data_IF_096535917399
#
_entry.id   IF_096535917399
#
_cell.length_a   1.000
_cell.length_b   1.000
_cell.length_c   1.000
_cell.angle_alpha   90.00
_cell.angle_beta   90.00
_cell.angle_gamma   90.00
#
_symmetry.space_group_name_H-M   'P 1'
#
loop_
_entity.id
_entity.type
_entity.pdbx_description
1 polymer ?
#
# COMPACT_ATOMS: atom_id res chain seq x y z
N UNK A 1 21.68 24.63 16.30
CA UNK A 1 21.25 23.03 16.70
C UNK A 1 19.36 22.64 16.20
N UNK A 2 19.26 22.20 14.94
CA UNK A 2 17.98 22.10 15.04
C UNK A 2 17.44 20.85 15.22
N UNK A 3 16.04 21.67 16.48
CA UNK A 3 15.25 20.79 17.62
C UNK A 3 14.87 19.28 16.46
N UNK A 4 14.93 18.11 17.41
CA UNK A 4 14.01 17.24 17.42
C UNK A 4 12.85 17.42 17.26
N UNK A 5 11.99 17.82 16.19
CA UNK A 5 10.29 17.64 16.22
C UNK A 5 9.88 15.89 16.65
N UNK A 6 8.82 16.17 17.73
CA UNK A 6 8.22 15.33 18.21
C UNK A 6 8.09 13.78 17.53
N UNK A 7 7.82 13.07 18.07
CA UNK A 7 7.15 11.70 17.30
C UNK A 7 5.61 11.81 16.65
N UNK A 8 5.35 12.07 15.99
CA UNK A 8 4.14 11.64 15.36
C UNK A 8 3.69 10.36 15.90
N UNK A 9 2.53 10.73 16.51
CA UNK A 9 1.38 9.72 17.69
C UNK A 9 0.79 9.29 16.89
N UNK A 10 1.02 7.45 16.83
CA UNK A 10 0.20 6.40 16.07
C UNK A 10 -1.27 6.63 16.66
N UNK A 11 -2.18 6.97 15.87
CA UNK A 11 -3.94 6.66 16.36
C UNK A 11 -3.96 5.54 15.72
N UNK A 12 -4.39 4.13 16.44
CA UNK A 12 -4.82 3.13 16.31
C UNK A 12 -6.55 3.39 16.33
N UNK A 13 -7.34 3.05 15.15
CA UNK A 13 -8.12 3.01 14.74
C UNK A 13 -8.96 1.43 14.62
N UNK A 14 -9.94 1.29 15.63
CA UNK A 14 -9.96 -0.06 14.94
C UNK A 14 -11.60 -0.01 13.58
N UNK A 15 -11.19 -0.40 12.66
CA UNK A 15 -12.46 -0.61 11.93
C UNK A 15 -13.35 -1.67 11.79
N UNK A 16 -14.61 -1.47 11.94
CA UNK A 16 -15.40 -2.50 11.97
C UNK A 16 -16.45 -2.57 10.45
N UNK A 17 -15.52 -3.31 10.10
CA UNK A 17 -16.07 -3.99 8.37
C UNK A 17 -17.18 -5.01 8.94
N UNK A 18 -18.42 -4.48 8.07
CA UNK A 18 -19.28 -5.22 7.68
C UNK A 18 -19.65 -6.78 7.88
N UNK A 19 -19.80 -7.75 9.22
CA UNK A 19 -19.81 -9.25 8.93
C UNK A 19 -20.68 -9.38 10.24
N UNK A 20 -22.03 -9.53 10.35
CA UNK A 20 -22.96 -10.07 11.08
C UNK A 20 -22.30 -11.77 11.71
N UNK A 21 -21.89 -12.22 12.02
CA UNK A 21 -21.85 -13.36 12.84
C UNK A 21 -21.05 -13.75 13.95
N UNK A 22 -21.85 -13.84 15.30
CA UNK A 22 -21.28 -13.73 16.66
C UNK A 22 -20.48 -14.96 16.64
N UNK A 23 -19.15 -14.60 16.24
CA UNK A 23 -18.09 -15.66 17.23
C UNK A 23 -16.59 -15.00 16.84
N UNK A 24 -15.98 -14.68 17.61
CA UNK A 24 -14.74 -14.29 17.92
C UNK A 24 -14.10 -12.65 17.37
N UNK A 25 -13.95 -12.05 18.56
CA UNK A 25 -13.67 -11.35 18.84
C UNK A 25 -12.06 -10.79 18.50
N UNK A 26 -11.17 -11.47 17.76
CA UNK A 26 -10.10 -11.45 17.57
C UNK A 26 -9.53 -10.87 15.90
N UNK A 27 -10.78 -11.07 15.45
CA UNK A 27 -10.61 -11.38 13.66
C UNK A 27 -10.53 -9.25 12.92
N UNK A 28 -10.75 -8.68 14.20
CA UNK A 28 -10.67 -6.91 13.76
C UNK A 28 -9.03 -6.76 13.06
N UNK A 29 -8.98 -6.07 11.80
CA UNK A 29 -8.36 -5.11 11.08
C UNK A 29 -8.00 -4.21 12.17
N UNK A 30 -7.00 -3.60 12.80
CA UNK A 30 -6.33 -2.74 13.19
C UNK A 30 -5.79 -1.45 12.31
N UNK A 31 -5.78 -0.79 12.27
CA UNK A 31 -5.68 0.44 11.55
C UNK A 31 -4.41 1.51 12.58
N UNK A 32 -3.66 1.20 11.95
CA UNK A 32 -1.93 1.95 12.05
C UNK A 32 -1.78 3.28 11.20
N UNK A 33 -2.35 4.54 11.85
CA UNK A 33 -2.74 5.52 11.26
C UNK A 33 -1.54 6.98 11.69
N UNK A 34 -1.02 7.33 10.55
CA UNK A 34 0.04 8.72 10.14
C UNK A 34 -0.12 9.83 9.65
N UNK A 35 -0.11 10.87 10.29
CA UNK A 35 -0.86 12.16 9.75
C UNK A 35 0.85 12.78 9.29
N UNK A 36 0.66 13.51 7.91
CA UNK A 36 2.06 14.52 7.81
C UNK A 36 1.29 15.22 7.37
N UNK A 37 1.68 16.17 7.85
CA UNK A 37 0.58 17.65 7.64
C UNK A 37 -0.82 18.02 7.65
N UNK A 38 -1.67 17.74 6.36
CA UNK A 38 -2.72 17.59 6.29
C UNK A 38 -3.29 16.04 5.76
N UNK A 39 -2.37 15.36 5.82
CA UNK A 39 -2.71 13.96 4.95
C UNK A 39 -2.84 13.21 6.08
N UNK A 40 -3.44 12.16 5.81
CA UNK A 40 -3.84 11.16 6.83
C UNK A 40 -3.32 10.01 6.11
N UNK A 41 -2.15 8.74 6.20
CA UNK A 41 -1.87 7.46 6.08
C UNK A 41 -2.15 6.38 7.31
N UNK A 42 -2.91 5.36 6.46
CA UNK A 42 -3.59 4.21 7.37
C UNK A 42 -3.33 3.09 6.80
N UNK A 43 -2.57 2.36 7.23
CA UNK A 43 -1.64 0.62 7.14
C UNK A 43 -2.72 -0.19 8.09
N UNK A 44 -2.97 -1.34 7.27
CA UNK A 44 -3.89 -2.34 8.39
C UNK A 44 -2.80 -3.08 8.91
N UNK A 45 -2.97 -3.56 10.07
CA UNK A 45 -1.69 -4.11 11.27
C UNK A 45 -1.36 -5.79 10.61
N UNK A 46 -0.57 -6.29 10.18
CA UNK A 46 0.00 -7.24 9.21
C UNK A 46 -1.24 -8.31 9.52
N UNK A 47 -1.81 -9.31 8.73
CA UNK A 47 -2.08 -10.38 9.17
C UNK A 47 -1.89 -11.39 7.28
N UNK A 48 -2.41 -12.45 7.71
CA UNK A 48 -1.92 -13.60 6.53
C UNK A 48 -2.58 -13.42 5.78
N UNK A 49 -3.87 -12.02 5.95
CA UNK A 49 -4.54 -11.79 4.59
C UNK A 49 -4.00 -10.96 3.45
N UNK A 50 -4.39 -12.14 2.17
CA UNK A 50 -3.80 -10.79 1.27
C UNK A 50 -5.02 -10.32 0.45
N UNK A 51 -4.76 -8.93 0.26
CA UNK A 51 -5.88 -8.60 -0.58
C UNK A 51 -5.67 -8.41 -1.84
N UNK A 52 -6.57 -8.62 -2.78
CA UNK A 52 -6.46 -8.19 -4.44
C UNK A 52 -6.68 -6.53 -4.06
N UNK A 53 -6.23 -5.81 -5.20
CA UNK A 53 -6.16 -4.40 -5.43
C UNK A 53 -7.60 -4.10 -5.30
N UNK A 54 -8.67 -4.73 -5.75
CA UNK A 54 -9.99 -3.88 -5.73
C UNK A 54 -10.73 -4.26 -4.10
N UNK A 55 -10.00 -5.13 -3.23
CA UNK A 55 -10.34 -5.09 -1.79
C UNK A 55 -10.04 -4.10 -1.25
N UNK A 56 -8.99 -3.92 -1.82
CA UNK A 56 -8.10 -2.77 -1.40
C UNK A 56 -8.68 -1.51 -1.25
N UNK A 57 -8.60 -1.32 -2.33
CA UNK A 57 -9.86 0.04 -3.34
C UNK A 57 -10.86 -0.15 -2.69
N UNK A 58 -11.84 -1.13 -1.86
CA UNK A 58 -13.28 -0.87 -1.64
C UNK A 58 -12.79 -0.70 0.31
N UNK A 59 -11.95 -1.67 0.75
CA UNK A 59 -12.13 -0.92 2.22
C UNK A 59 -11.22 0.49 2.31
N UNK A 60 -10.78 1.59 1.55
CA UNK A 60 -10.11 2.71 1.30
C UNK A 60 -11.47 3.04 1.67
N UNK A 61 -12.51 2.82 0.60
CA UNK A 61 -13.34 3.38 0.31
C UNK A 61 -14.51 3.63 1.71
N UNK A 62 -14.66 2.88 2.14
CA UNK A 62 -15.76 2.55 2.73
C UNK A 62 -15.34 2.81 4.29
N UNK A 63 -13.87 3.32 4.32
CA UNK A 63 -13.36 4.37 5.46
C UNK A 63 -13.59 5.55 5.53
N UNK A 64 -14.47 6.03 4.11
CA UNK A 64 -14.10 7.79 3.49
C UNK A 64 -12.83 8.15 3.42
N UNK A 65 -11.63 6.98 2.97
CA UNK A 65 -10.36 7.06 2.53
C UNK A 65 -10.31 6.83 1.23
N UNK A 66 -9.19 7.44 0.31
CA UNK A 66 -8.90 6.84 -0.94
C UNK A 66 -7.51 5.80 -0.81
N UNK A 67 -7.37 5.06 -1.68
CA UNK A 67 -5.88 3.83 -1.65
C UNK A 67 -4.83 5.16 -2.42
N UNK A 68 -3.91 4.66 -1.30
CA UNK A 68 -2.85 5.51 -1.75
C UNK A 68 -2.68 6.03 -2.97
N UNK A 69 -2.32 7.32 -3.67
CA UNK A 69 -1.32 8.13 -4.14
C UNK A 69 0.02 8.30 -3.90
N UNK A 70 0.74 8.53 -4.92
CA UNK A 70 1.92 9.26 -4.73
C UNK A 70 2.46 10.47 -5.56
N UNK A 71 2.35 11.33 -4.80
CA UNK A 71 2.13 12.23 -6.31
C UNK A 71 3.31 12.71 -6.31
N UNK A 72 4.39 13.20 -5.69
CA UNK A 72 5.76 13.55 -5.78
C UNK A 72 6.81 12.94 -4.88
N UNK A 73 8.04 13.09 -4.94
CA UNK A 73 9.15 12.31 -4.67
C UNK A 73 9.19 12.72 -2.91
N UNK A 74 8.37 13.60 -2.16
CA UNK A 74 8.99 14.26 -0.88
C UNK A 74 7.59 13.25 0.00
N UNK A 75 6.68 12.84 -0.58
CA UNK A 75 5.64 12.17 -0.10
C UNK A 75 6.00 10.89 -0.17
N UNK A 76 6.66 10.09 -1.40
CA UNK A 76 6.70 8.61 -1.61
C UNK A 76 8.03 8.19 -0.31
N UNK A 77 8.77 9.30 -0.76
CA UNK A 77 10.44 9.06 0.44
C UNK A 77 9.62 9.29 1.93
N UNK A 78 9.07 10.26 2.09
CA UNK A 78 8.56 10.36 3.90
C UNK A 78 7.53 9.41 4.28
N UNK A 79 6.34 9.06 3.36
CA UNK A 79 5.14 7.32 3.59
C UNK A 79 6.42 6.34 3.68
N UNK A 80 7.57 5.97 2.87
CA UNK A 80 8.38 5.08 2.71
C UNK A 80 9.53 5.00 3.69
N UNK A 81 9.56 6.04 4.15
CA UNK A 81 10.35 6.31 5.70
C UNK A 81 9.23 6.13 7.25
N UNK A 82 8.33 6.08 6.82
CA UNK A 82 7.43 5.96 8.01
C UNK A 82 7.30 5.01 8.42
N UNK A 83 6.86 3.44 7.18
CA UNK A 83 6.82 2.43 6.84
C UNK A 83 8.13 1.92 7.41
N UNK A 84 9.41 2.05 7.49
CA UNK A 84 10.76 1.43 7.41
C UNK A 84 10.94 1.71 8.97
N UNK A 85 10.28 2.40 9.89
CA UNK A 85 10.28 2.99 10.94
C UNK A 85 9.90 2.60 11.84
N UNK A 86 8.94 1.38 11.13
CA UNK A 86 7.54 1.20 12.17
C UNK A 86 8.39 -0.60 12.13
N UNK A 87 8.49 -1.51 13.02
CA UNK A 87 8.56 -2.75 12.60
C UNK A 87 7.55 -3.75 12.35
N UNK A 88 6.36 -3.24 12.88
CA UNK A 88 5.09 -3.86 12.40
C UNK A 88 4.57 -3.29 10.58
N UNK A 89 4.94 -2.79 10.23
CA UNK A 89 5.02 -2.20 8.74
C UNK A 89 6.08 -2.31 7.54
N UNK A 90 7.51 -2.86 7.92
CA UNK A 90 8.45 -2.60 7.16
C UNK A 90 8.16 -4.34 6.58
N UNK A 91 8.79 -4.53 5.83
CA UNK A 91 8.92 -5.91 5.02
C UNK A 91 7.78 -6.60 4.71
N UNK A 92 6.74 -5.75 4.58
CA UNK A 92 5.16 -5.83 3.48
C UNK A 92 5.22 -5.28 2.16
N UNK A 93 3.99 -5.78 1.56
CA UNK A 93 3.97 -5.44 0.15
C UNK A 93 2.54 -4.52 0.61
N UNK A 94 2.26 -3.55 0.13
CA UNK A 94 1.30 -2.87 -0.04
C UNK A 94 0.78 -2.27 -1.14
N UNK A 95 -0.34 -2.47 -1.96
CA UNK A 95 -1.12 -1.74 -3.31
C UNK A 95 -1.29 -0.35 -2.85
N UNK A 96 -1.33 0.51 -3.64
CA UNK A 96 -1.75 2.10 -4.10
C UNK A 96 -2.65 1.91 -5.24
N UNK A 97 -3.08 3.36 -5.02
CA UNK A 97 -4.11 3.45 -6.25
C UNK A 97 -3.69 3.69 -7.57
N UNK A 98 -2.40 3.33 -7.94
CA UNK A 98 -1.55 2.94 -9.16
C UNK A 98 -2.08 2.07 -9.95
N UNK A 99 -2.88 2.90 -11.40
CA UNK A 99 -3.56 1.03 -12.16
C UNK A 99 -2.71 1.61 -13.32
N UNK A 100 -2.76 0.47 -14.40
CA UNK A 100 -2.35 0.43 -15.86
C UNK A 100 -3.74 -0.50 -16.53
N UNK A 101 -4.45 0.45 -17.72
CA UNK A 101 -5.25 0.30 -18.48
C UNK A 101 -4.56 0.17 -19.55
N UNK A 102 -4.79 1.52 -20.20
CA UNK A 102 -4.17 2.70 -21.29
C UNK A 102 -3.08 2.63 -21.58
N UNK A 103 -2.69 3.31 -19.69
CA UNK A 103 -1.24 4.19 -19.59
C UNK A 103 -1.70 4.04 -17.61
N UNK A 104 -0.87 4.63 -17.31
CA UNK A 104 -0.89 4.60 -15.97
C UNK A 104 -1.92 5.52 -14.94
N UNK A 105 -2.41 5.70 -14.31
CA UNK A 105 -3.20 6.30 -13.70
C UNK A 105 -3.47 6.11 -11.94
N UNK A 106 -4.00 7.26 -11.67
CA UNK A 106 -4.92 6.60 -10.20
C UNK A 106 -5.85 6.67 -10.39
N UNK A 107 -6.44 5.60 -8.90
CA UNK A 107 -8.07 5.17 -8.92
C UNK A 107 -8.70 6.32 -9.24
N UNK A 108 -8.58 7.70 -9.19
CA UNK A 108 -9.58 8.76 -9.54
C UNK A 108 -9.50 9.05 -10.38
N UNK A 109 -8.58 8.59 -11.96
CA UNK A 109 -8.03 8.96 -13.02
C UNK A 109 -7.50 9.91 -12.93
N UNK A 110 -6.42 10.08 -12.34
CA UNK A 110 -5.61 11.25 -12.36
C UNK A 110 -4.42 10.44 -13.27
N UNK A 111 -3.56 11.50 -13.30
CA UNK A 111 -2.41 10.94 -14.27
C UNK A 111 -1.72 11.01 -13.64
N UNK A 112 -0.40 9.51 -13.71
CA UNK A 112 0.95 9.10 -12.88
C UNK A 112 1.65 10.92 -13.41
N UNK A 113 2.34 11.73 -12.72
CA UNK A 113 3.45 12.91 -13.56
C UNK A 113 4.62 12.49 -12.40
N UNK A 114 4.80 12.23 -11.70
CA UNK A 114 5.82 11.68 -10.82
C UNK A 114 5.73 10.25 -10.50
N UNK A 115 7.18 9.42 -10.73
CA UNK A 115 7.40 7.79 -10.66
C UNK A 115 8.49 7.28 -10.18
N UNK A 116 8.67 6.36 -9.48
CA UNK A 116 10.04 5.66 -9.06
C UNK A 116 9.46 4.18 -9.07
N UNK A 117 9.87 4.08 -10.78
CA UNK A 117 9.36 2.51 -10.94
C UNK A 117 11.33 1.72 -10.64
N UNK A 118 10.70 0.57 -10.59
CA UNK A 118 12.38 -0.32 -10.47
C UNK A 118 12.66 -0.47 -11.88
N UNK A 119 13.90 0.04 -12.17
CA UNK A 119 13.91 -0.11 -13.60
C UNK A 119 14.22 -2.19 -13.87
N UNK A 120 14.24 -2.12 -15.37
CA UNK A 120 13.86 -3.34 -15.89
C UNK A 120 13.24 -4.56 -15.52
N UNK A 121 11.94 -4.47 -14.18
CA UNK A 121 10.91 -4.94 -13.68
C UNK A 121 9.53 -4.75 -14.18
N UNK A 122 9.56 -3.03 -14.22
CA UNK A 122 8.19 -2.62 -13.48
C UNK A 122 8.36 -1.29 -14.53
N UNK A 123 9.14 -0.91 -15.43
CA UNK A 123 8.99 0.13 -16.41
C UNK A 123 8.01 -0.34 -16.91
N UNK A 124 6.93 0.41 -17.64
CA UNK A 124 5.82 0.17 -18.92
C UNK A 124 6.42 -0.01 -20.07
N UNK A 125 7.49 -1.37 -20.04
CA UNK A 125 7.60 -1.86 -21.07
C UNK A 125 7.02 -3.07 -21.38
N UNK A 126 6.95 -4.02 -22.66
CA UNK A 126 6.13 -4.77 -23.19
C UNK A 126 5.15 -5.89 -22.92
N UNK A 127 5.82 -6.43 -21.77
CA UNK A 127 4.95 -7.47 -21.07
C UNK A 127 4.30 -6.72 -20.04
N UNK A 128 3.58 -6.39 -19.38
CA UNK A 128 2.88 -5.36 -18.70
C UNK A 128 1.52 -5.38 -19.24
N UNK A 129 1.12 -6.18 -19.88
CA UNK A 129 -0.64 -6.63 -20.75
C UNK A 129 -1.54 -5.78 -20.37
N UNK A 130 -2.32 -5.12 -20.19
CA UNK A 130 -3.63 -4.18 -19.33
C UNK A 130 -4.11 -5.13 -18.50
N UNK A 131 -4.69 -4.44 -17.01
CA UNK A 131 -5.03 -4.73 -15.82
C UNK A 131 -3.60 -4.87 -15.20
N UNK A 132 -3.06 -4.01 -14.94
CA UNK A 132 -1.46 -4.42 -14.20
C UNK A 132 -1.72 -3.04 -12.45
N UNK A 133 -1.12 -3.29 -11.52
CA UNK A 133 -1.55 -2.31 -10.56
C UNK A 133 0.03 -2.17 -9.60
N UNK A 134 -0.06 -0.91 -8.94
CA UNK A 134 1.22 -0.60 -8.82
C UNK A 134 1.30 -0.69 -6.92
N UNK A 135 2.58 -1.69 -6.95
CA UNK A 135 2.44 -1.66 -5.50
C UNK A 135 3.71 -1.27 -4.62
N UNK A 136 4.30 -1.33 -3.30
CA UNK A 136 5.35 -1.00 -3.05
C UNK A 136 5.81 -2.25 -2.33
N UNK A 137 7.30 -2.67 -2.46
CA UNK A 137 8.11 -3.99 -1.65
C UNK A 137 8.78 -3.01 -0.75
N UNK A 138 8.35 -3.47 0.69
CA UNK A 138 9.01 -2.47 2.11
C UNK A 138 10.33 -3.22 2.41
N UNK A 139 10.73 -4.73 1.69
CA UNK A 139 11.58 -5.52 2.28
C UNK A 139 12.57 -4.92 1.33
N UNK A 140 13.00 -4.68 0.81
CA UNK A 140 14.06 -3.64 0.08
C UNK A 140 14.56 -2.43 1.04
N UNK A 141 15.84 -2.30 1.18
CA UNK A 141 16.27 -1.06 1.79
C UNK A 141 16.80 -0.19 0.87
N UNK A 142 15.93 0.70 0.34
CA UNK A 142 16.42 2.22 -0.78
C UNK A 142 15.65 3.59 -0.19
N UNK A 143 16.62 4.49 -0.27
CA UNK A 143 16.26 5.83 0.29
C UNK A 143 14.72 6.37 -0.15
N UNK A 144 14.04 6.11 -1.04
CA UNK A 144 13.21 6.53 -2.05
C UNK A 144 11.73 5.50 -1.95
N UNK A 145 11.76 4.19 -1.91
CA UNK A 145 11.02 3.15 -1.92
C UNK A 145 11.29 2.63 -3.52
N UNK A 146 10.76 1.82 -3.98
CA UNK A 146 10.71 1.42 -6.07
C UNK A 146 9.31 1.24 -5.82
N UNK A 147 8.81 1.43 -7.43
CA UNK A 147 7.34 0.89 -7.37
C UNK A 147 7.60 -0.05 -8.14
N UNK A 148 6.44 -1.33 -7.80
CA UNK A 148 6.60 -2.22 -8.72
C UNK A 148 4.87 -2.84 -9.25
N UNK A 149 5.20 -3.09 -10.49
CA UNK A 149 3.35 -3.61 -11.00
C UNK A 149 2.96 -4.98 -11.34
N UNK A 150 1.83 -5.57 -10.63
CA UNK A 150 1.38 -6.82 -10.99
C UNK A 150 0.10 -6.74 -11.27
N UNK A 151 0.03 -7.82 -12.23
CA UNK A 151 -1.56 -8.67 -12.31
C UNK A 151 -2.21 -9.16 -10.86
N UNK A 152 -3.26 -8.74 -11.16
CA UNK A 152 -4.01 -9.55 -9.62
C UNK A 152 -3.93 -10.91 -10.19
N UNK A 153 -3.92 -11.33 -11.33
CA UNK A 153 -3.64 -13.07 -11.38
C UNK A 153 -2.44 -13.70 -11.66
N UNK A 154 -1.46 -13.18 -11.27
CA UNK A 154 0.09 -13.37 -10.75
C UNK A 154 0.60 -13.66 -9.07
N UNK A 155 -0.36 -12.62 -8.33
CA UNK A 155 0.23 -12.88 -7.24
C UNK A 155 -0.68 -13.82 -6.70
N UNK A 156 -1.90 -14.48 -7.26
CA UNK A 156 -2.44 -15.54 -6.39
C UNK A 156 -2.29 -16.99 -7.17
N UNK A 157 -1.52 -17.12 -8.04
CA UNK A 157 -0.84 -18.15 -8.71
C UNK A 157 0.80 -18.86 -8.45
N UNK A 158 1.02 -18.52 -7.48
CA UNK A 158 2.25 -18.97 -7.24
C UNK A 158 1.82 -19.93 -6.25
N UNK A 159 1.62 -21.06 -7.33
CA UNK A 159 1.50 -22.72 -6.72
C UNK A 159 3.07 -23.33 -6.87
N UNK A 160 3.80 -22.30 -6.93
CA UNK A 160 5.17 -22.53 -7.12
C UNK A 160 5.68 -22.69 -4.97
N UNK A 161 5.86 -24.16 -4.84
CA UNK A 161 5.74 -24.35 -3.42
C UNK A 161 6.91 -23.87 -2.83
N UNK A 162 7.06 -22.37 -2.45
CA UNK A 162 7.68 -21.37 -1.69
C UNK A 162 6.74 -21.23 -0.73
N UNK A 163 7.15 -21.78 0.57
CA UNK A 163 6.77 -21.09 2.04
C UNK A 163 7.28 -19.89 2.48
N UNK A 164 6.81 -18.83 1.09
CA UNK A 164 6.93 -17.39 1.51
C UNK A 164 6.53 -16.25 0.53
N UNK A 165 5.43 -16.72 -0.37
CA UNK A 165 4.38 -16.01 -0.43
C UNK A 165 3.77 -14.76 0.56
N UNK A 166 4.51 -13.64 0.77
CA UNK A 166 4.07 -12.56 1.41
C UNK A 166 2.72 -12.67 1.10
N UNK A 167 1.85 -11.86 2.43
CA UNK A 167 0.64 -11.36 1.65
C UNK A 167 0.80 -9.77 0.92
N UNK A 168 -0.34 -9.85 0.26
CA UNK A 168 -0.38 -8.45 -0.18
C UNK A 168 -1.52 -7.38 0.56
N UNK A 169 -0.78 -6.43 1.11
CA UNK A 169 -1.59 -5.43 1.88
C UNK A 169 -1.80 -3.85 1.02
N UNK A 170 -2.28 -2.90 2.05
CA UNK A 170 -2.84 -1.49 1.37
C UNK A 170 -2.90 -0.68 2.30
N UNK A 171 -2.43 0.52 1.66
CA UNK A 171 -2.16 1.95 2.34
C UNK A 171 -3.39 3.25 1.86
N UNK A 172 -4.19 3.46 2.98
CA UNK A 172 -5.55 4.40 2.62
C UNK A 172 -5.52 5.61 2.79
N UNK A 173 -5.11 6.62 2.51
CA UNK A 173 -5.24 8.25 2.69
C UNK A 173 -6.46 8.86 2.56
N UNK A 174 -6.33 10.55 3.25
CA UNK A 174 -7.19 11.21 3.27
C UNK A 174 -6.83 12.69 3.69
#
# INVERSE_FOLDING_TARGET
MPNLKTPSRLILRNYEGSSESDTAEEDRIKMLCWTLNKNCYCFPTPTNKSYSWYEANQFCKEGNMALLSLENENEDRLVYKHIKSILALNGELYWTSGQHSLRWEWADGESINYTNWKTGKSEPNEEIKNEAYLYLDTSYDFESGFWFASNNSRLLQSSDNSSFSRPMSYICES
#
